data_IF_682924838601
#
_entry.id   IF_682924838601
#
_cell.length_a   1.000
_cell.length_b   1.000
_cell.length_c   1.000
_cell.angle_alpha   90.00
_cell.angle_beta   90.00
_cell.angle_gamma   90.00
#
_symmetry.space_group_name_H-M   'P 1'
#
loop_
_entity.id
_entity.type
_entity.pdbx_description
1 polymer ?
#
# COMPACT_ATOMS: atom_id res chain seq x y z
N UNK A 1 -41.37 -79.66 -9.58
CA UNK A 1 -41.03 -79.31 -10.71
C UNK A 1 -39.20 -79.36 -10.65
N UNK A 2 -38.31 -79.60 -11.79
CA UNK A 2 -37.06 -80.38 -11.57
C UNK A 2 -35.86 -79.81 -10.81
N UNK A 3 -34.91 -80.02 -10.73
CA UNK A 3 -34.22 -81.65 -11.42
C UNK A 3 -32.27 -81.19 -10.44
N UNK A 4 -31.78 -81.89 -10.19
CA UNK A 4 -30.44 -82.61 -9.76
C UNK A 4 -29.80 -81.23 -9.89
N UNK A 5 -28.44 -81.30 -8.65
CA UNK A 5 -27.20 -81.75 -8.55
C UNK A 5 -26.24 -81.85 -9.61
N UNK A 6 -24.96 -81.51 -8.98
CA UNK A 6 -23.70 -81.42 -9.55
C UNK A 6 -22.72 -80.41 -9.28
N UNK A 7 -21.53 -79.89 -9.63
CA UNK A 7 -20.30 -81.17 -8.90
C UNK A 7 -19.15 -80.09 -9.76
N UNK A 8 -17.83 -79.81 -8.83
CA UNK A 8 -16.62 -79.58 -8.79
C UNK A 8 -16.46 -78.50 -10.28
N UNK A 9 -15.05 -78.01 -10.01
CA UNK A 9 -14.45 -78.41 -9.20
C UNK A 9 -12.72 -77.03 -9.44
N UNK A 10 -11.82 -77.16 -8.58
CA UNK A 10 -10.51 -76.55 -7.92
C UNK A 10 -10.00 -76.12 -9.14
N UNK A 11 -8.84 -75.08 -9.19
CA UNK A 11 -7.46 -74.75 -9.90
C UNK A 11 -7.43 -73.83 -9.46
N UNK A 12 -6.25 -73.65 -8.61
CA UNK A 12 -5.09 -72.35 -8.34
C UNK A 12 -4.27 -71.72 -9.48
N UNK A 13 -4.49 -70.69 -9.20
CA UNK A 13 -3.16 -70.17 -9.75
C UNK A 13 -2.67 -69.20 -9.16
N UNK A 14 -0.77 -69.55 -8.54
CA UNK A 14 0.10 -68.85 -7.75
C UNK A 14 0.63 -67.97 -9.21
N UNK A 15 0.93 -66.78 -9.20
CA UNK A 15 1.74 -66.28 -9.99
C UNK A 15 2.36 -64.81 -9.02
N UNK A 16 3.68 -64.96 -8.70
CA UNK A 16 4.38 -64.29 -8.32
C UNK A 16 4.34 -63.25 -8.99
N UNK A 17 4.62 -61.75 -8.96
CA UNK A 17 5.28 -60.63 -9.36
C UNK A 17 6.01 -59.70 -8.49
N UNK A 18 6.58 -59.44 -7.59
CA UNK A 18 7.89 -58.57 -7.51
C UNK A 18 7.51 -57.40 -6.82
N UNK A 19 8.03 -57.34 -5.47
CA UNK A 19 8.79 -56.29 -4.90
C UNK A 19 9.24 -55.47 -6.26
N UNK A 20 9.14 -53.90 -6.31
CA UNK A 20 9.89 -52.92 -6.22
C UNK A 20 10.02 -52.23 -5.02
N UNK A 21 10.51 -51.80 -4.39
CA UNK A 21 10.99 -50.59 -3.58
C UNK A 21 11.33 -49.37 -4.92
N UNK A 22 10.24 -48.43 -4.39
CA UNK A 22 10.31 -46.98 -5.22
C UNK A 22 11.23 -46.49 -3.89
N UNK A 23 12.14 -46.11 -4.11
CA UNK A 23 12.77 -44.85 -2.82
C UNK A 23 11.87 -43.88 -2.69
N UNK A 24 11.29 -43.14 -1.77
CA UNK A 24 10.45 -42.17 -0.71
C UNK A 24 11.62 -41.43 -0.89
N UNK A 25 12.54 -40.87 -1.92
CA UNK A 25 13.11 -39.31 -1.85
C UNK A 25 12.08 -38.29 -1.13
N UNK A 26 11.58 -37.94 0.18
CA UNK A 26 11.21 -36.88 0.66
C UNK A 26 12.64 -36.14 0.28
N UNK A 27 12.23 -35.08 -0.71
CA UNK A 27 12.78 -34.06 -0.75
C UNK A 27 11.90 -33.26 0.19
N UNK A 28 12.11 -33.03 1.35
CA UNK A 28 11.93 -31.70 2.43
C UNK A 28 12.76 -30.45 2.13
N UNK A 29 12.38 -30.11 0.94
CA UNK A 29 13.27 -28.65 0.45
C UNK A 29 12.93 -27.99 1.69
N UNK A 30 13.60 -27.51 2.20
CA UNK A 30 13.78 -26.64 3.38
C UNK A 30 13.33 -25.30 2.82
N UNK A 31 12.16 -24.59 2.91
CA UNK A 31 11.98 -23.55 2.52
C UNK A 31 12.15 -22.68 3.33
N UNK A 32 13.89 -22.08 3.04
CA UNK A 32 14.53 -20.99 3.31
C UNK A 32 13.75 -19.88 3.12
N UNK A 33 12.74 -19.27 4.30
CA UNK A 33 12.42 -18.35 4.75
C UNK A 33 13.24 -16.93 4.00
N UNK A 34 13.46 -17.10 1.99
CA UNK A 34 13.45 -15.85 1.41
C UNK A 34 13.13 -14.54 2.47
N UNK A 35 14.04 -13.64 3.51
CA UNK A 35 13.13 -12.58 3.99
C UNK A 35 13.22 -11.18 2.92
N UNK A 36 12.25 -11.60 2.44
CA UNK A 36 11.86 -10.49 0.91
C UNK A 36 12.01 -9.14 1.47
N UNK A 37 12.59 -8.58 1.13
CA UNK A 37 13.41 -7.03 1.96
C UNK A 37 12.29 -6.19 1.09
N UNK A 38 11.18 -5.87 1.88
CA UNK A 38 10.61 -4.87 1.28
C UNK A 38 11.35 -3.39 1.49
N UNK A 39 11.09 -3.07 0.24
CA UNK A 39 11.54 -1.50 0.00
C UNK A 39 11.03 -0.46 -1.49
N UNK A 40 10.13 0.31 -0.69
CA UNK A 40 9.40 1.30 -1.41
C UNK A 40 9.52 2.38 -1.05
N UNK A 41 9.35 3.80 -1.66
CA UNK A 41 9.65 4.58 -1.88
C UNK A 41 8.97 5.60 -2.38
N UNK A 42 8.59 6.92 -2.15
CA UNK A 42 8.17 7.71 -3.28
C UNK A 42 8.13 7.68 -4.56
N UNK A 43 9.48 7.37 -5.01
CA UNK A 43 10.07 7.23 -6.44
C UNK A 43 8.86 6.11 -7.52
N UNK A 44 8.87 4.78 -6.24
CA UNK A 44 7.95 4.27 -7.10
C UNK A 44 6.53 4.29 -7.31
N UNK A 45 6.02 5.08 -6.75
CA UNK A 45 4.92 6.13 -7.70
C UNK A 45 4.57 6.98 -8.65
N UNK A 46 5.91 7.24 -9.10
CA UNK A 46 6.10 7.61 -10.21
C UNK A 46 4.81 7.59 -11.53
N UNK A 47 5.69 6.20 -12.25
CA UNK A 47 5.18 5.85 -13.05
C UNK A 47 3.28 6.43 -13.19
N UNK A 48 2.38 6.56 -11.66
CA UNK A 48 1.26 6.61 -11.66
C UNK A 48 0.70 8.37 -11.32
N UNK A 49 1.92 9.05 -11.52
CA UNK A 49 1.33 10.41 -11.15
C UNK A 49 1.64 11.35 -12.48
N UNK A 50 1.35 12.10 -12.80
CA UNK A 50 1.06 13.02 -14.13
C UNK A 50 0.96 14.32 -13.53
N UNK A 51 1.90 15.40 -13.18
CA UNK A 51 1.89 16.78 -12.91
C UNK A 51 1.09 17.54 -14.24
N UNK A 52 0.18 18.42 -13.87
CA UNK A 52 -0.70 19.70 -14.94
C UNK A 52 0.02 20.57 -14.33
N UNK A 53 1.12 21.22 -14.89
CA UNK A 53 2.13 22.39 -14.25
C UNK A 53 1.12 23.52 -14.54
N UNK A 54 0.28 23.58 -15.02
CA UNK A 54 -0.94 24.98 -15.32
C UNK A 54 -1.73 24.70 -14.04
N UNK A 55 -2.19 24.11 -13.67
CA UNK A 55 -2.99 23.96 -12.10
C UNK A 55 -1.67 23.54 -11.26
N UNK A 56 -0.77 23.19 -11.21
CA UNK A 56 0.00 22.47 -10.24
C UNK A 56 -0.77 21.37 -9.33
N UNK A 57 -1.49 20.61 -9.80
CA UNK A 57 -2.16 19.30 -9.62
C UNK A 57 -1.58 17.90 -9.99
N UNK A 58 -1.51 16.69 -9.65
CA UNK A 58 -1.54 16.15 -9.96
C UNK A 58 -2.50 15.33 -10.60
N UNK A 59 -2.66 14.36 -11.69
CA UNK A 59 -3.22 13.40 -12.16
C UNK A 59 -3.10 11.88 -11.91
N UNK A 60 -3.92 11.21 -11.34
CA UNK A 60 -4.05 9.92 -11.14
C UNK A 60 -3.54 8.83 -12.58
N UNK A 61 -2.77 8.47 -12.92
CA UNK A 61 -2.78 7.26 -13.97
C UNK A 61 -1.84 5.95 -14.39
N UNK A 62 -2.86 5.35 -14.72
CA UNK A 62 -1.90 3.63 -14.70
C UNK A 62 -2.53 2.84 -14.20
N UNK A 63 -3.30 2.85 -13.20
CA UNK A 63 -4.12 2.29 -12.03
C UNK A 63 -5.61 2.45 -12.59
N UNK A 64 -5.42 0.95 -13.47
CA UNK A 64 -6.60 0.90 -13.98
C UNK A 64 -8.28 0.57 -12.95
N UNK A 65 -7.60 0.06 -11.66
CA UNK A 65 -9.24 -0.41 -10.62
C UNK A 65 -9.23 0.66 -9.42
N UNK A 66 -10.39 1.10 -9.83
CA UNK A 66 -10.81 1.93 -8.78
C UNK A 66 -11.67 1.65 -7.84
N UNK A 67 -11.54 2.31 -6.70
CA UNK A 67 -12.66 1.86 -5.93
C UNK A 67 -13.21 3.24 -4.98
N UNK A 68 -14.03 2.97 -4.31
CA UNK A 68 -15.03 3.94 -3.44
C UNK A 68 -14.42 3.70 -2.13
N UNK A 69 -14.29 4.76 -1.32
CA UNK A 69 -14.46 4.33 -0.03
C UNK A 69 -15.56 4.12 1.21
N UNK A 70 -15.70 3.26 1.86
CA UNK A 70 -16.94 2.79 2.68
C UNK A 70 -16.70 3.71 3.54
N UNK A 71 -18.01 3.47 4.58
CA UNK A 71 -18.29 4.45 5.66
C UNK A 71 -17.37 4.21 6.47
N UNK A 72 -16.90 2.92 6.74
CA UNK A 72 -15.74 2.68 8.27
C UNK A 72 -14.43 3.09 7.55
N UNK A 73 -13.96 3.21 6.16
CA UNK A 73 -12.37 3.94 5.78
C UNK A 73 -12.91 4.93 6.43
N UNK A 74 -13.84 5.91 5.50
CA UNK A 74 -14.03 7.88 5.69
C UNK A 74 -13.77 7.47 7.13
N UNK A 75 -14.59 7.20 8.11
CA UNK A 75 -14.33 7.67 9.54
C UNK A 75 -13.13 6.79 9.97
N UNK A 76 -12.41 6.31 9.66
CA UNK A 76 -10.78 6.01 10.04
C UNK A 76 -10.01 6.72 10.70
N UNK A 77 -9.49 6.95 11.29
CA UNK A 77 -8.36 7.89 12.01
C UNK A 77 -6.90 7.98 11.23
N UNK A 78 -6.45 8.88 10.98
CA UNK A 78 -5.77 8.86 9.42
C UNK A 78 -4.13 9.72 10.42
N UNK A 79 -3.21 8.84 10.87
CA UNK A 79 -1.90 9.13 11.43
C UNK A 79 -1.16 10.55 10.33
N UNK A 80 -0.39 11.27 10.69
CA UNK A 80 0.37 12.25 10.01
C UNK A 80 -0.66 13.44 8.67
N UNK A 81 -2.03 13.45 9.63
CA UNK A 81 -3.17 14.55 8.94
C UNK A 81 -3.12 15.95 9.07
N UNK A 82 -1.66 16.51 9.02
CA UNK A 82 -1.48 18.01 9.29
C UNK A 82 -2.17 18.73 8.51
N UNK A 83 -3.18 18.92 7.42
CA UNK A 83 -3.93 19.73 6.72
C UNK A 83 -5.39 18.82 7.32
N UNK A 84 -5.84 18.28 7.71
CA UNK A 84 -7.56 17.67 8.26
C UNK A 84 -8.22 17.73 7.25
N UNK A 85 -7.48 16.76 6.00
CA UNK A 85 -8.31 16.00 4.77
C UNK A 85 -9.16 15.09 5.24
N UNK A 86 -10.59 15.57 4.61
CA UNK A 86 -11.23 14.45 4.33
C UNK A 86 -11.78 13.08 3.71
N UNK A 87 -11.72 12.03 3.95
CA UNK A 87 -11.92 11.30 2.91
C UNK A 87 -13.72 11.22 2.59
N UNK A 88 -13.85 11.00 1.54
CA UNK A 88 -15.29 11.16 1.28
C UNK A 88 -15.67 10.16 0.60
N UNK A 89 -17.34 9.95 0.08
CA UNK A 89 -17.74 9.20 -1.20
C UNK A 89 -17.41 9.31 -2.49
N UNK A 90 -17.45 11.15 -2.56
CA UNK A 90 -17.14 11.94 -3.41
C UNK A 90 -15.82 11.39 -4.78
N UNK A 91 -15.17 10.90 -3.22
CA UNK A 91 -13.70 10.69 -4.13
C UNK A 91 -13.43 8.91 -4.22
N UNK A 92 -12.70 8.79 -5.41
CA UNK A 92 -12.34 7.33 -5.56
C UNK A 92 -10.72 7.25 -4.80
N UNK A 93 -10.36 5.89 -4.61
CA UNK A 93 -8.91 5.65 -4.21
C UNK A 93 -8.50 4.30 -5.29
N UNK A 94 -7.39 4.43 -5.54
CA UNK A 94 -6.59 3.85 -6.44
C UNK A 94 -5.52 2.60 -5.43
N UNK A 95 -5.31 1.51 -5.38
CA UNK A 95 -4.40 0.46 -4.81
C UNK A 95 -3.38 0.89 -5.95
N UNK A 96 -2.17 1.59 -5.14
CA UNK A 96 -1.18 1.18 -6.38
C UNK A 96 0.18 0.56 -5.82
N UNK A 97 0.12 -0.31 -4.55
CA UNK A 97 0.94 -1.50 -4.25
C UNK A 97 0.49 -2.19 -2.90
N UNK A 98 0.48 -3.58 -2.65
CA UNK A 98 -0.19 -4.33 -1.81
C UNK A 98 1.48 -5.27 -1.55
N UNK A 99 1.34 -5.34 -0.11
CA UNK A 99 2.59 -6.17 0.60
C UNK A 99 2.13 -6.55 1.54
N UNK A 100 2.82 -7.61 2.02
CA UNK A 100 3.12 -8.40 3.26
C UNK A 100 3.86 -7.97 4.47
N UNK A 101 4.01 -7.20 5.65
CA UNK A 101 5.33 -7.33 6.65
C UNK A 101 4.74 -7.91 8.38
N UNK A 102 5.94 -9.07 8.75
CA UNK A 102 5.02 -9.46 9.64
C UNK A 102 3.48 -10.03 10.18
N UNK A 103 2.98 -10.76 8.68
CA UNK A 103 1.44 -11.17 8.97
C UNK A 103 0.98 -10.51 8.89
N UNK A 104 1.05 -8.64 9.08
CA UNK A 104 -0.08 -7.58 8.57
C UNK A 104 -0.07 -7.48 6.78
N UNK A 105 -1.08 -7.26 6.27
CA UNK A 105 -1.26 -6.55 4.84
C UNK A 105 -1.27 -5.29 4.90
N UNK A 106 -0.16 -4.83 3.74
CA UNK A 106 -0.17 -3.44 4.00
C UNK A 106 -0.62 -2.82 2.50
N UNK A 107 -1.72 -2.23 2.33
CA UNK A 107 -1.66 -1.33 0.82
C UNK A 107 -1.81 0.11 0.89
N UNK A 108 -0.69 0.12 -0.07
CA UNK A 108 -0.51 1.98 -0.32
C UNK A 108 -1.42 2.07 -1.50
N UNK A 109 -2.74 3.41 -0.82
CA UNK A 109 -3.35 4.01 -1.78
C UNK A 109 -3.26 4.90 -2.19
N UNK A 110 -3.49 5.76 -3.27
CA UNK A 110 -3.50 6.97 -3.99
C UNK A 110 -4.43 7.70 -4.29
N UNK A 111 -5.12 8.73 -3.95
CA UNK A 111 -6.49 9.21 -4.24
C UNK A 111 -6.47 10.65 -4.27
N UNK A 112 -7.25 11.83 -5.18
CA UNK A 112 -7.35 13.33 -4.67
C UNK A 112 -8.63 13.40 -3.53
N UNK A 113 -8.34 14.45 -3.28
CA UNK A 113 -9.24 15.37 -2.44
C UNK A 113 -9.54 16.68 -3.18
N UNK A 114 -10.28 17.86 -2.02
CA UNK A 114 -10.36 19.14 -2.26
C UNK A 114 -9.60 19.18 -0.82
N UNK A 115 -8.73 20.60 -1.17
CA UNK A 115 -8.01 21.38 0.00
C UNK A 115 -9.16 22.89 -0.01
N UNK A 116 -8.82 23.73 0.49
CA UNK A 116 -9.45 25.12 1.26
C UNK A 116 -10.18 25.80 0.18
N UNK A 117 -9.84 25.86 -0.85
CA UNK A 117 -10.26 27.02 -2.34
C UNK A 117 -10.61 25.90 -3.51
N UNK A 118 -11.26 24.49 -2.99
CA UNK A 118 -11.58 23.47 -4.08
C UNK A 118 -10.41 22.92 -5.13
N UNK A 119 -8.98 23.50 -4.85
CA UNK A 119 -7.98 22.86 -5.25
C UNK A 119 -7.72 21.25 -4.79
N UNK A 120 -7.37 20.52 -5.81
CA UNK A 120 -6.88 19.28 -5.90
C UNK A 120 -5.69 19.03 -4.87
N UNK A 121 -5.65 18.05 -4.26
CA UNK A 121 -4.86 17.51 -3.18
C UNK A 121 -4.54 16.11 -3.35
N UNK A 122 -3.21 15.82 -3.94
CA UNK A 122 -2.69 14.58 -4.44
C UNK A 122 -2.44 13.92 -2.67
N UNK A 123 -3.62 12.74 -2.38
CA UNK A 123 -3.08 11.95 -0.94
C UNK A 123 -2.41 10.19 -1.61
N UNK A 124 -1.10 10.21 -0.81
CA UNK A 124 -0.61 8.77 -0.66
C UNK A 124 -1.16 8.12 0.94
N UNK A 125 -1.85 7.43 0.61
CA UNK A 125 -2.13 6.69 2.16
C UNK A 125 -1.62 5.00 2.27
N UNK A 126 -0.71 5.00 3.59
CA UNK A 126 -0.21 3.38 3.50
C UNK A 126 -1.82 2.67 5.00
N UNK A 127 -2.38 1.84 4.80
CA UNK A 127 -2.97 0.88 5.44
C UNK A 127 -2.62 -0.07 5.44
N UNK A 128 -2.88 -1.15 7.24
CA UNK A 128 -2.52 -2.01 7.78
C UNK A 128 -3.62 -2.82 7.77
N UNK A 129 -3.54 -4.09 7.60
CA UNK A 129 -4.55 -4.90 7.94
C UNK A 129 -4.50 -5.81 8.58
N UNK A 130 -5.30 -7.02 9.53
CA UNK A 130 -5.29 -7.72 9.94
C UNK A 130 -6.51 -8.37 10.31
N UNK A 131 -6.19 -9.71 9.52
CA UNK A 131 -7.68 -10.49 9.49
C UNK A 131 -8.65 -9.73 8.83
N UNK A 132 -8.57 -9.07 7.25
CA UNK A 132 -9.07 -8.55 6.47
C UNK A 132 -10.12 -6.98 7.45
N UNK A 133 -9.31 -6.42 8.47
CA UNK A 133 -9.42 -5.45 9.28
C UNK A 133 -8.26 -4.34 9.47
N UNK A 134 -9.15 -2.96 9.19
CA UNK A 134 -8.29 -2.45 9.02
C UNK A 134 -7.41 -1.59 10.30
N UNK A 135 -6.41 -2.08 10.51
CA UNK A 135 -6.14 -1.95 11.34
C UNK A 135 -4.98 -0.88 12.29
N UNK A 136 -4.87 0.30 11.16
CA UNK A 136 -3.62 1.36 11.01
C UNK A 136 -3.74 2.17 9.50
N UNK A 137 -3.69 3.56 9.97
CA UNK A 137 -3.72 4.17 8.75
C UNK A 137 -2.96 5.61 9.18
N UNK A 138 -1.54 6.01 7.77
CA UNK A 138 -0.50 6.75 7.62
C UNK A 138 -0.37 7.59 6.42
N UNK A 139 -0.57 8.24 6.83
CA UNK A 139 -0.34 9.61 5.45
C UNK A 139 0.88 9.61 5.12
N UNK A 140 1.12 9.13 4.00
CA UNK A 140 2.74 8.80 3.15
C UNK A 140 3.00 10.46 2.70
N UNK A 141 2.24 10.50 1.63
CA UNK A 141 2.38 11.71 1.03
C UNK A 141 1.30 12.79 1.05
N UNK A 142 1.25 13.88 0.92
CA UNK A 142 0.36 14.66 0.97
C UNK A 142 0.69 16.05 0.25
N UNK A 143 0.21 16.51 -1.28
CA UNK A 143 0.77 17.40 -2.09
C UNK A 143 -0.10 18.50 -2.60
N UNK A 144 -0.01 19.27 -2.95
CA UNK A 144 -0.62 20.43 -3.05
C UNK A 144 0.30 21.46 -3.32
N UNK A 145 -0.13 22.73 -3.86
CA UNK A 145 0.30 24.07 -4.20
C UNK A 145 -0.52 25.19 -4.29
N UNK A 146 -0.22 26.44 -3.22
CA UNK A 146 -1.28 27.53 -3.18
C UNK A 146 -0.23 28.34 -3.51
N UNK A 147 0.45 29.33 -2.34
CA UNK A 147 1.43 30.10 -1.95
C UNK A 147 2.81 29.67 -1.93
N UNK A 148 2.45 28.06 -0.98
CA UNK A 148 3.56 27.24 -0.43
C UNK A 148 3.10 26.06 -1.24
N UNK A 149 4.59 26.01 -1.78
CA UNK A 149 4.55 24.02 -1.98
C UNK A 149 4.61 23.08 -0.84
N UNK A 150 3.91 22.31 -0.67
CA UNK A 150 3.74 21.37 0.09
C UNK A 150 3.73 19.74 -0.26
N UNK A 151 4.95 19.23 -0.07
CA UNK A 151 5.00 17.60 -0.34
C UNK A 151 5.60 17.03 -0.01
N UNK A 152 5.61 15.54 0.36
CA UNK A 152 6.65 14.31 1.45
C UNK A 152 7.19 13.47 0.47
N UNK A 153 8.19 12.98 0.85
CA UNK A 153 8.62 11.77 0.44
C UNK A 153 8.73 11.18 1.53
N UNK A 154 8.96 9.85 0.79
CA UNK A 154 8.95 8.14 2.22
C UNK A 154 9.60 7.37 1.55
N UNK A 155 10.17 6.16 2.98
CA UNK A 155 10.19 5.10 2.29
C UNK A 155 10.19 4.20 3.44
N UNK A 156 9.61 2.72 2.88
CA UNK A 156 9.08 2.08 3.66
C UNK A 156 10.52 0.54 3.51
N UNK A 157 11.42 0.36 4.43
CA UNK A 157 12.02 -0.56 4.40
C UNK A 157 11.09 -2.06 5.98
N UNK A 158 10.57 -2.65 4.91
CA UNK A 158 10.44 -3.91 5.99
C UNK A 158 8.84 -3.28 6.90
N UNK A 159 9.61 -3.32 8.07
CA UNK A 159 8.77 -2.86 9.03
C UNK A 159 8.79 -0.90 9.40
N UNK A 160 10.12 -0.85 9.02
CA UNK A 160 10.61 1.04 9.25
C UNK A 160 9.89 1.86 8.07
N UNK A 161 9.36 2.95 8.54
CA UNK A 161 8.70 4.23 7.61
C UNK A 161 9.31 4.93 7.86
N UNK A 162 9.94 5.97 7.02
CA UNK A 162 10.42 7.29 6.88
C UNK A 162 9.21 8.43 6.59
N UNK A 163 9.25 9.55 6.83
CA UNK A 163 8.50 10.11 6.48
C UNK A 163 8.71 11.81 6.10
N UNK A 164 9.83 12.36 4.78
CA UNK A 164 9.92 13.49 5.06
C UNK A 164 9.19 14.51 4.27
N UNK A 165 8.75 15.51 5.53
CA UNK A 165 7.69 16.44 5.10
C UNK A 165 8.71 17.67 4.19
N UNK A 166 7.70 18.15 3.57
CA UNK A 166 8.67 19.58 2.93
C UNK A 166 7.78 20.30 2.59
N UNK A 167 8.01 21.66 2.72
CA UNK A 167 7.31 22.51 2.51
C UNK A 167 8.63 23.66 1.81
N UNK A 168 7.79 24.60 0.52
CA UNK A 168 8.65 25.54 -0.13
C UNK A 168 7.79 26.97 -0.41
N UNK A 169 8.37 27.57 -0.19
CA UNK A 169 7.95 29.34 -0.38
C UNK A 169 8.58 29.61 -1.51
N UNK A 170 7.91 30.07 -2.40
CA UNK A 170 8.50 30.99 -3.37
C UNK A 170 7.97 32.08 -3.91
N UNK A 171 6.69 32.91 -2.89
CA UNK A 171 6.54 34.08 -3.07
C UNK A 171 7.31 35.51 -2.54
N UNK A 172 7.66 36.61 -3.29
CA UNK A 172 7.85 37.79 -2.33
C UNK A 172 6.13 38.15 -1.79
N UNK A 173 6.00 39.07 -0.45
CA UNK A 173 5.28 39.28 -0.09
C UNK A 173 5.84 41.21 0.24
N UNK A 174 5.09 42.45 -0.35
CA UNK A 174 4.97 43.53 0.50
C UNK A 174 4.88 43.72 2.00
N UNK A 175 4.52 44.98 2.31
CA UNK A 175 4.35 45.26 3.83
C UNK A 175 2.79 45.11 4.10
N UNK A 176 2.12 45.06 3.09
CA UNK A 176 0.68 44.83 2.73
C UNK A 176 0.18 43.11 2.50
N UNK A 177 1.07 42.77 2.47
CA UNK A 177 0.98 41.07 2.19
C UNK A 177 -0.04 41.26 0.95
N UNK A 178 0.36 41.50 -0.11
CA UNK A 178 0.28 41.50 -1.94
C UNK A 178 1.44 40.79 -2.04
N UNK A 179 1.44 39.67 -3.16
CA UNK A 179 2.33 39.00 -3.76
C UNK A 179 3.02 40.10 -5.36
N UNK A 180 4.51 40.33 -4.72
CA UNK A 180 5.00 40.77 -5.69
C UNK A 180 5.97 40.70 -6.63
N UNK A 181 6.21 39.13 -6.27
CA UNK A 181 6.76 38.46 -6.82
C UNK A 181 7.50 37.40 -6.55
N UNK A 182 8.26 36.52 -6.85
CA UNK A 182 9.00 35.68 -6.66
C UNK A 182 10.67 36.05 -6.20
N UNK A 183 11.02 34.82 -5.08
CA UNK A 183 12.25 34.62 -4.19
C UNK A 183 13.06 34.11 -5.46
N UNK A 184 14.60 34.92 -4.98
CA UNK A 184 15.38 34.49 -6.13
C UNK A 184 16.02 32.78 -5.99
N UNK A 185 15.79 32.93 -4.77
CA UNK A 185 16.28 31.82 -3.45
C UNK A 185 14.75 30.91 -2.69
N UNK A 186 14.21 29.56 -2.55
CA UNK A 186 13.11 29.65 -2.00
C UNK A 186 13.53 28.90 -0.69
N UNK A 187 12.66 29.30 -0.08
CA UNK A 187 13.00 29.02 1.68
C UNK A 187 12.40 27.40 1.57
N UNK A 188 12.94 26.73 1.94
CA UNK A 188 12.39 25.17 1.96
C UNK A 188 12.58 25.34 3.58
N UNK A 189 11.50 24.27 4.17
CA UNK A 189 11.74 23.80 5.51
C UNK A 189 11.64 22.25 5.31
N UNK A 190 11.92 21.17 6.07
CA UNK A 190 11.90 20.08 5.93
C UNK A 190 11.91 19.52 7.65
N UNK A 191 11.22 18.46 8.13
CA UNK A 191 11.00 17.83 9.00
C UNK A 191 10.88 16.20 8.21
N UNK A 192 11.67 15.28 9.28
CA UNK A 192 11.25 13.97 9.43
C UNK A 192 10.40 13.16 10.42
N UNK A 193 9.83 12.12 10.19
CA UNK A 193 9.10 11.53 10.97
C UNK A 193 9.42 10.30 10.87
N UNK A 194 9.07 9.05 11.97
CA UNK A 194 9.82 7.84 11.29
C UNK A 194 8.85 6.68 12.39
N UNK A 195 8.30 6.11 11.96
CA UNK A 195 7.54 4.83 12.69
C UNK A 195 7.90 3.55 12.20
N UNK A 196 7.27 2.40 13.01
CA UNK A 196 7.26 1.45 12.92
C UNK A 196 6.21 0.45 12.89
N UNK A 197 6.22 -0.71 11.87
CA UNK A 197 4.97 -1.29 12.23
C UNK A 197 5.16 -2.09 13.37
N UNK A 198 4.03 -2.30 14.60
CA UNK A 198 4.07 -3.59 15.72
C UNK A 198 3.77 -4.88 14.61
N UNK A 199 3.59 -5.88 15.60
CA UNK A 199 3.06 -7.32 15.07
C UNK A 199 1.40 -7.37 15.30
N UNK A 200 0.56 -6.24 15.90
CA UNK A 200 -0.48 -5.58 16.35
C UNK A 200 -0.78 -5.21 14.56
N UNK A 201 -0.61 -4.59 13.86
CA UNK A 201 -0.76 -3.60 12.56
C UNK A 201 -0.82 -1.97 12.92
N UNK A 202 -0.07 -1.73 13.93
CA UNK A 202 -0.24 -0.21 14.27
C UNK A 202 1.16 0.42 14.05
N UNK A 203 1.52 1.40 13.71
CA UNK A 203 2.11 1.97 13.24
C UNK A 203 3.04 3.22 14.35
N UNK A 204 3.81 2.60 14.75
CA UNK A 204 3.85 3.11 15.89
C UNK A 204 5.52 4.19 15.93
N UNK A 205 5.13 5.29 16.65
CA UNK A 205 6.33 6.81 16.48
C UNK A 205 7.84 6.04 16.84
N UNK A 206 8.44 6.12 16.45
CA UNK A 206 9.94 5.97 16.86
C UNK A 206 10.57 7.42 17.56
#
# INVERSE_FOLDING_TARGET
>A
MKKILFLALMVTLICCKKEVESENKSNQKEIAKSKDTTNISSKDLNPYLKLNPELFEYEIIGIPEMHRFTDAEILFPLKENDFDYTKSKDFNYYTAKEFVVEGNQLKIIIFNTYGENDSKVLNVQLNSYRANQLKDALLLDCRFTFETEYYRNFSIKNDRIEITKISVESLLFNEDGDIVGEKKTKDTLSSVVRYKLDSKGMFVTQ
#
